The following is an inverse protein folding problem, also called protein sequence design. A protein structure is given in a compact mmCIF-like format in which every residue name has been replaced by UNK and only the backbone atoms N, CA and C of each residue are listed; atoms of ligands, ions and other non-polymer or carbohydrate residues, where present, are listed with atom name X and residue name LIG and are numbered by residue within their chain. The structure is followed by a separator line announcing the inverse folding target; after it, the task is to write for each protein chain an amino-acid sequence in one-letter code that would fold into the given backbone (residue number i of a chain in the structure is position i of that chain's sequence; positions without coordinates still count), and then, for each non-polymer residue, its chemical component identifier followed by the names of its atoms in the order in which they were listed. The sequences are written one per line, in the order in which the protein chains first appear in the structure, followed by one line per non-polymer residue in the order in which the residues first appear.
data_IF_226841831884
#
_entry.id   IF_226841831884
#
_cell.length_a   1.000
_cell.length_b   1.000
_cell.length_c   1.000
_cell.angle_alpha   90.00
_cell.angle_beta   90.00
_cell.angle_gamma   90.00
#
_symmetry.space_group_name_H-M   'P 1'
#
loop_
_entity.id
_entity.type
_entity.pdbx_description
1 polymer ?
#
# COMPACT_ATOMS: atom_id res chain seq x y z
N UNK A 1 -2.79 -5.17 19.70
CA UNK A 1 -3.27 -5.39 18.68
C UNK A 1 -3.11 -5.53 17.52
N UNK A 2 -2.97 -6.52 16.56
CA UNK A 2 -2.89 -6.24 15.50
C UNK A 2 -4.27 -6.36 14.14
N UNK A 3 -4.03 -5.45 13.21
CA UNK A 3 -5.07 -4.90 12.55
C UNK A 3 -3.87 -5.82 10.89
N UNK A 4 -4.81 -6.72 10.40
CA UNK A 4 -4.38 -7.54 8.94
C UNK A 4 -5.21 -6.50 8.25
N UNK A 5 -4.92 -6.22 6.92
CA UNK A 5 -5.28 -5.64 5.74
C UNK A 5 -4.87 -6.30 4.32
N UNK A 6 -5.82 -5.79 3.61
CA UNK A 6 -5.40 -5.94 1.87
C UNK A 6 -5.80 -4.82 1.50
N UNK A 7 -5.21 -4.41 0.52
CA UNK A 7 -4.89 -3.60 -0.64
C UNK A 7 -4.54 -3.65 -1.74
N UNK A 8 -4.87 -2.50 -2.39
CA UNK A 8 -3.17 -1.95 -3.47
C UNK A 8 -2.58 -1.03 -3.75
N UNK A 9 -1.11 -0.91 -3.41
CA UNK A 9 -0.25 -0.03 -3.51
C UNK A 9 -0.11 0.69 -4.82
N UNK A 10 -0.39 0.06 -5.81
CA UNK A 10 -0.45 0.85 -7.28
C UNK A 10 -1.57 0.23 -7.54
N UNK A 11 -2.60 0.72 -8.48
CA UNK A 11 -3.21 0.80 -9.79
C UNK A 11 -2.65 0.91 -10.84
N UNK A 12 -2.89 -0.09 -12.25
CA UNK A 12 -1.87 0.01 -13.03
C UNK A 12 -2.68 1.07 -14.13
N UNK A 13 -1.91 1.85 -15.17
CA UNK A 13 -2.73 2.61 -16.18
C UNK A 13 -3.38 3.72 -16.09
N UNK A 14 -3.84 3.99 -14.48
CA UNK A 14 -3.93 5.29 -13.93
C UNK A 14 -2.69 6.22 -14.02
N UNK A 15 -2.72 7.47 -14.10
CA UNK A 15 -2.28 8.26 -13.88
C UNK A 15 -2.46 8.98 -12.62
N UNK A 16 -1.03 8.64 -11.54
CA UNK A 16 -1.20 9.26 -10.68
C UNK A 16 -1.20 11.15 -10.41
N UNK A 17 -0.96 11.54 -8.86
CA UNK A 17 -1.11 13.00 -8.87
C UNK A 17 0.13 13.40 -9.40
N UNK A 18 1.26 12.79 -9.73
CA UNK A 18 2.61 13.44 -10.46
C UNK A 18 2.37 12.86 -11.69
N UNK A 19 1.28 12.41 -12.15
CA UNK A 19 1.48 12.06 -13.41
C UNK A 19 2.04 10.70 -14.09
N UNK A 20 2.80 10.36 -13.05
CA UNK A 20 3.22 8.73 -13.61
C UNK A 20 2.53 8.01 -13.77
N UNK A 21 2.31 6.86 -14.56
CA UNK A 21 1.59 5.58 -15.29
C UNK A 21 2.53 4.53 -14.71
N UNK A 22 2.05 3.73 -14.02
CA UNK A 22 2.72 2.05 -13.74
C UNK A 22 2.14 1.03 -14.57
N UNK A 23 3.13 0.71 -15.47
CA UNK A 23 2.17 -0.38 -16.32
C UNK A 23 2.43 -1.54 -15.65
N UNK A 24 1.80 -2.82 -15.97
CA UNK A 24 1.38 -4.27 -15.28
C UNK A 24 2.38 -4.31 -16.15
N UNK A 25 3.65 -5.23 -15.19
CA UNK A 25 4.79 -6.04 -15.54
C UNK A 25 5.52 -5.37 -15.01
N UNK A 26 5.72 -3.77 -13.97
CA UNK A 26 6.43 -3.10 -13.78
C UNK A 26 7.40 -3.33 -12.91
N UNK A 27 6.66 -3.79 -11.64
CA UNK A 27 7.51 -4.34 -10.54
C UNK A 27 8.03 -5.31 -10.59
N UNK A 28 9.14 -5.36 -9.66
CA UNK A 28 10.13 -6.68 -9.25
C UNK A 28 10.43 -6.04 -7.67
N UNK A 29 9.71 -6.98 -6.99
CA UNK A 29 9.91 -6.95 -5.38
C UNK A 29 11.22 -7.30 -4.55
N UNK A 30 11.72 -6.89 -4.01
CA UNK A 30 13.01 -7.39 -3.06
C UNK A 30 12.54 -7.92 -2.32
N UNK A 31 13.15 -9.15 -1.84
CA UNK A 31 12.70 -9.97 -0.35
C UNK A 31 12.75 -9.15 0.88
N UNK A 32 11.42 -9.65 1.70
CA UNK A 32 11.46 -8.51 2.72
C UNK A 32 11.74 -7.06 2.21
N UNK A 33 10.22 -6.70 1.31
CA UNK A 33 9.97 -5.11 1.47
C UNK A 33 9.17 -5.02 2.62
N UNK A 34 9.83 -3.85 3.47
CA UNK A 34 8.94 -3.26 4.22
C UNK A 34 7.73 -2.32 4.37
N UNK A 35 7.25 -2.77 5.84
CA UNK A 35 5.37 -1.96 5.78
C UNK A 35 5.60 -0.59 6.43
N UNK A 36 5.73 0.63 5.99
CA UNK A 36 6.63 1.55 6.90
C UNK A 36 5.07 2.92 6.69
N UNK A 37 4.91 3.75 7.50
CA UNK A 37 4.10 5.07 8.16
C UNK A 37 5.02 5.99 7.16
N UNK A 38 4.15 6.68 5.80
CA UNK A 38 4.38 8.28 5.52
C UNK A 38 5.80 7.57 5.15
N UNK A 39 6.55 7.26 4.44
CA UNK A 39 7.53 6.65 3.31
C UNK A 39 9.29 6.63 4.20
N UNK A 40 8.66 6.36 5.83
CA UNK A 40 9.57 6.99 6.63
C UNK A 40 9.50 6.21 8.23
N UNK A 41 10.83 6.12 8.82
CA UNK A 41 10.60 5.71 9.85
C UNK A 41 11.15 4.37 10.90
N UNK A 42 10.49 3.47 11.56
CA UNK A 42 10.94 1.96 11.80
C UNK A 42 9.52 1.22 10.96
N UNK A 43 9.65 0.31 10.55
CA UNK A 43 8.64 -0.54 10.07
C UNK A 43 7.24 -0.59 10.94
N UNK A 44 5.98 -0.48 10.68
CA UNK A 44 4.63 -0.38 11.52
C UNK A 44 4.43 -1.90 11.67
N UNK A 45 4.78 -3.22 10.86
CA UNK A 45 4.17 -3.94 10.56
C UNK A 45 4.85 -4.86 9.72
N UNK A 46 4.27 -5.89 8.70
CA UNK A 46 4.96 -7.00 8.17
C UNK A 46 4.22 -6.96 6.84
N UNK A 47 4.86 -6.95 5.87
CA UNK A 47 4.09 -7.64 4.51
C UNK A 47 4.05 -9.19 4.20
N UNK A 48 2.43 -9.53 4.38
CA UNK A 48 2.73 -11.04 4.20
C UNK A 48 3.11 -11.41 3.10
N UNK A 49 2.56 -11.00 1.93
CA UNK A 49 2.04 -11.14 0.54
C UNK A 49 1.94 -9.77 -0.14
N UNK A 50 2.96 -10.39 -1.42
CA UNK A 50 2.65 -8.86 -2.36
C UNK A 50 3.07 -9.45 -3.79
N UNK A 51 2.44 -8.93 -5.09
CA UNK A 51 2.02 -9.52 -6.10
C UNK A 51 1.67 -8.66 -7.10
N UNK A 52 1.83 -8.45 -8.12
CA UNK A 52 1.18 -8.07 -9.51
C UNK A 52 -0.15 -9.24 -10.01
N UNK A 53 -1.11 -8.22 -9.80
CA UNK A 53 -2.51 -8.84 -10.25
C UNK A 53 -3.35 -8.17 -12.04
N UNK A 54 -3.84 -8.08 -12.36
CA UNK A 54 -4.73 -7.12 -13.65
C UNK A 54 -5.22 -5.96 -13.01
N UNK A 55 -5.12 -5.89 -11.89
CA UNK A 55 -5.17 -4.28 -11.89
C UNK A 55 -3.91 -3.48 -11.14
N UNK A 56 -3.62 -4.13 -10.76
CA UNK A 56 -2.35 -3.32 -9.70
C UNK A 56 -1.61 -4.26 -9.01
N UNK A 57 -0.33 -3.77 -7.95
CA UNK A 57 0.47 -4.67 -7.22
C UNK A 57 -0.53 -4.22 -5.84
N UNK A 58 -1.21 -5.94 -5.60
CA UNK A 58 -1.99 -5.96 -4.60
C UNK A 58 -0.62 -6.56 -3.10
N UNK A 59 -1.16 -6.26 -2.54
CA UNK A 59 -0.59 -6.46 -0.70
C UNK A 59 -1.80 -6.89 -0.02
N UNK A 60 -0.67 -7.95 1.19
CA UNK A 60 -1.95 -8.43 2.58
C UNK A 60 -0.35 -7.71 3.26
N UNK A 61 -0.93 -7.29 4.07
CA UNK A 61 0.10 -7.12 5.60
C UNK A 61 -0.69 -6.99 6.67
N UNK A 62 -0.20 -7.02 8.04
CA UNK A 62 -0.57 -6.75 9.01
C UNK A 62 0.24 -5.72 9.55
N UNK A 63 -0.60 -4.86 10.52
CA UNK A 63 0.06 -3.55 10.96
C UNK A 63 -0.15 -3.78 12.70
N UNK A 64 1.39 -3.63 13.37
CA UNK A 64 1.46 -3.96 14.63
C UNK A 64 1.90 -2.87 15.69
N UNK A 65 1.82 -2.05 15.40
CA UNK A 65 1.75 -0.06 15.45
C UNK A 65 0.44 -0.02 16.12
N UNK A 66 -0.23 -0.17 17.76
CA UNK A 66 -1.37 -0.13 18.23
C UNK A 66 -2.22 1.29 17.31
N UNK A 67 -1.70 2.50 17.53
CA UNK A 67 -2.34 3.45 16.69
C UNK A 67 -2.85 3.77 15.97
N UNK A 68 -1.74 3.26 14.93
CA UNK A 68 -1.99 2.93 13.47
C UNK A 68 -2.87 2.38 13.04
N UNK A 69 -2.71 0.62 13.79
CA UNK A 69 -3.78 -0.20 13.71
C UNK A 69 -5.34 0.24 13.65
N UNK A 70 -5.47 0.93 14.81
CA UNK A 70 -6.79 1.50 15.36
C UNK A 70 -7.60 2.36 14.38
N UNK A 71 -6.53 3.06 13.72
CA UNK A 71 -6.70 4.36 12.45
C UNK A 71 -6.88 2.91 11.50
N UNK A 72 -6.34 2.07 10.95
CA UNK A 72 -6.74 1.62 9.70
C UNK A 72 -7.99 0.23 9.88
N UNK A 73 -8.07 -0.18 11.32
CA UNK A 73 -9.42 -0.86 11.74
C UNK A 73 -11.02 0.18 11.51
N UNK A 74 -10.52 1.48 11.85
CA UNK A 74 -11.38 2.62 11.88
C UNK A 74 -11.33 2.97 10.01
N UNK A 75 -11.20 2.89 9.35
CA UNK A 75 -10.76 3.25 8.32
C UNK A 75 -10.30 4.80 7.58
N UNK A 76 -10.20 5.20 8.66
CA UNK A 76 -8.87 6.52 9.13
C UNK A 76 -8.55 6.55 7.88
N UNK A 77 -7.18 6.00 8.51
CA UNK A 77 -6.14 5.36 7.55
C UNK A 77 -6.24 4.34 6.35
N UNK A 78 -6.52 4.96 5.29
CA UNK A 78 -6.60 4.11 4.10
C UNK A 78 -5.91 3.88 2.94
N UNK A 79 -5.39 4.95 2.83
CA UNK A 79 -4.24 4.95 1.97
C UNK A 79 -2.99 4.10 1.54
N UNK A 80 -2.57 3.76 0.71
CA UNK A 80 -1.29 3.04 0.53
C UNK A 80 -0.51 3.34 -0.99
N UNK A 81 1.09 3.26 -0.24
CA UNK A 81 2.06 3.83 -1.27
C UNK A 81 2.82 2.82 -1.31
N UNK A 82 3.86 3.48 -2.67
CA UNK A 82 5.06 2.66 -2.59
C UNK A 82 6.49 3.64 -2.99
N UNK A 83 7.71 2.61 -2.06
CA UNK A 83 8.68 3.78 -2.30
C UNK A 83 9.45 2.74 -3.61
N UNK A 84 10.10 3.39 -4.70
CA UNK A 84 10.55 2.57 -5.64
C UNK A 84 11.89 3.57 -6.59
N UNK A 85 12.58 2.27 -7.19
CA UNK A 85 13.60 2.60 -7.86
C UNK A 85 13.21 2.47 -9.39
N UNK A 86 13.33 3.65 -10.04
CA UNK A 86 12.90 3.70 -11.94
C UNK A 86 14.38 3.13 -12.44
N UNK A 87 13.56 1.81 -12.92
CA UNK A 87 14.70 1.01 -14.29
C UNK A 87 14.72 1.17 -15.77
N UNK A 88 13.26 1.34 -16.16
CA UNK A 88 13.32 1.65 -17.19
C UNK A 88 12.05 2.74 -17.31
N UNK A 89 11.83 3.80 -18.00
CA UNK A 89 10.52 4.37 -18.15
C UNK A 89 10.54 5.05 -19.52
N UNK A 90 8.77 5.55 -20.52
CA UNK A 90 8.93 6.04 -21.39
C UNK A 90 8.37 7.57 -21.07
N UNK A 91 8.68 8.50 -22.02
CA UNK A 91 8.16 9.73 -21.92
C UNK A 91 7.16 9.72 -22.63
N UNK A 92 6.04 10.78 -22.41
CA UNK A 92 4.88 10.86 -23.60
C UNK A 92 3.76 11.70 -22.77
N UNK A 93 2.57 11.70 -23.18
CA UNK A 93 1.60 12.62 -22.03
C UNK A 93 1.07 12.61 -20.46
N UNK A 94 2.25 11.43 -20.42
CA UNK A 94 2.20 10.72 -19.39
C UNK A 94 3.68 10.03 -19.22
N UNK A 95 4.38 10.58 -18.28
CA UNK A 95 5.53 9.44 -17.82
C UNK A 95 5.19 8.23 -17.67
N UNK A 96 5.21 7.06 -18.61
CA UNK A 96 5.01 5.68 -18.11
C UNK A 96 6.19 4.70 -17.36
N UNK A 97 5.94 4.08 -16.28
CA UNK A 97 6.87 3.32 -15.66
C UNK A 97 6.83 2.02 -15.70
N UNK A 98 7.85 1.56 -16.82
CA UNK A 98 8.01 0.27 -17.42
C UNK A 98 8.63 -1.07 -16.58
N UNK A 99 9.64 -0.35 -15.96
CA UNK A 99 10.53 -1.44 -15.24
C UNK A 99 10.52 -0.35 -13.56
N UNK A 100 10.46 -1.48 -12.15
CA UNK A 100 10.61 -0.84 -11.12
C UNK A 100 11.20 -1.42 -10.23
N UNK A 101 12.51 -1.10 -9.62
CA UNK A 101 12.35 -1.95 -8.30
C UNK A 101 11.79 -1.57 -6.44
N UNK A 102 10.85 -2.94 -6.58
CA UNK A 102 10.25 -2.60 -5.43
C UNK A 102 10.92 -2.11 -3.84
N UNK A 103 10.89 -0.50 -3.16
CA UNK A 103 11.88 -0.84 -2.12
C UNK A 103 10.87 -0.91 -0.35
N UNK A 104 9.71 -0.62 -0.93
CA UNK A 104 9.15 -0.13 0.30
C UNK A 104 7.37 0.05 -0.07
N UNK A 105 6.51 -0.36 1.23
CA UNK A 105 5.51 -0.39 0.84
C UNK A 105 5.08 0.21 2.36
N UNK A 106 4.25 1.81 2.36
CA UNK A 106 3.50 2.56 3.38
C UNK A 106 2.41 2.71 3.29
N UNK A 107 1.55 2.32 4.18
CA UNK A 107 0.38 3.02 4.71
C UNK A 107 0.81 4.80 4.70
N UNK A 108 -0.62 5.59 3.90
CA UNK A 108 -0.41 6.71 4.03
C UNK A 108 -1.52 7.70 4.20
N UNK A 109 -1.72 8.86 4.88
CA UNK A 109 -3.66 9.71 4.56
C UNK A 109 -4.13 9.74 3.49
N UNK A 110 -2.65 10.36 2.29
CA UNK A 110 -3.21 10.94 1.36
C UNK A 110 -2.11 10.29 -0.12
N UNK A 111 -2.96 9.25 -0.70
CA UNK A 111 -1.69 8.90 -2.00
C UNK A 111 -1.51 9.05 -2.77
N UNK A 112 -0.55 8.85 -3.97
CA UNK A 112 -0.37 9.60 -5.04
C UNK A 112 -0.86 9.38 -6.42
N UNK A 113 -1.43 7.74 -5.91
CA UNK A 113 -2.51 7.43 -6.85
C UNK A 113 -3.81 7.20 -5.83
N UNK A 114 -4.45 8.11 -6.19
CA UNK A 114 -6.03 8.21 -5.42
C UNK A 114 -6.49 6.82 -5.55
N UNK A 115 -6.45 5.65 -6.13
CA UNK A 115 -6.73 4.49 -5.86
C UNK A 115 -5.82 3.27 -5.43
N UNK A 116 -5.25 3.62 -4.75
CA UNK A 116 -4.25 3.22 -3.86
C UNK A 116 -4.87 3.12 -2.68
N UNK A 117 -5.88 1.95 -2.06
CA UNK A 117 -5.82 1.88 -0.92
C UNK A 117 -6.23 0.32 -0.26
N UNK A 118 -6.17 0.41 0.71
CA UNK A 118 -7.02 -0.72 1.75
C UNK A 118 -7.99 -0.73 1.07
N UNK A 119 -8.36 -2.19 0.95
CA UNK A 119 -10.40 -2.65 0.32
C UNK A 119 -11.04 -3.47 1.03
N UNK A 120 -9.92 -4.62 2.46
CA UNK A 120 -10.35 -5.23 3.15
C UNK A 120 -9.63 -5.23 4.50
N UNK A 121 -10.39 -4.89 5.89
CA UNK A 121 -9.67 -5.04 7.13
C UNK A 121 -9.92 -6.36 8.09
N UNK A 122 -9.00 -6.74 8.82
CA UNK A 122 -9.51 -8.14 9.40
C UNK A 122 -9.20 -7.63 10.89
N UNK A 123 -9.73 -6.72 11.55
CA UNK A 123 -9.17 -7.00 13.12
C UNK A 123 -9.86 -7.29 13.89
N UNK A 124 -8.85 -9.01 14.26
CA UNK A 124 -8.78 -10.09 14.54
C UNK A 124 -8.41 -9.36 15.99
N UNK A 125 -8.95 -8.98 17.18
CA UNK A 125 -9.16 -8.57 18.14
C UNK A 125 -9.92 -7.68 19.11
N UNK A 126 -10.93 -7.26 18.18
CA UNK A 126 -11.83 -5.92 18.31
C UNK A 126 -12.72 -7.09 19.34
N UNK A 127 -12.56 -6.93 20.88
CA UNK A 127 -13.54 -7.38 21.01
C UNK A 127 -15.09 -6.60 20.82
N UNK A 128 -16.27 -6.91 20.65
CA UNK A 128 -17.59 -5.82 20.20
C UNK A 128 -17.61 -5.29 21.61
N UNK A 129 -17.49 -4.05 21.25
CA UNK A 129 -17.62 -2.72 22.14
C UNK A 129 -19.68 -3.21 22.36
N UNK A 130 -19.76 -3.49 23.89
CA UNK A 130 -20.74 -3.80 24.63
C UNK A 130 -21.12 -2.20 24.60
N UNK A 131 -21.93 -1.98 23.91
CA UNK A 131 -23.39 -0.79 23.77
C UNK A 131 -24.56 -1.16 23.42
N UNK A 132 -25.40 -0.60 24.54
CA UNK A 132 -25.54 -0.03 25.64
C UNK A 132 -26.94 -0.61 26.43
N UNK A 133 -26.83 -0.52 27.64
CA UNK A 133 -28.18 -0.58 28.31
C UNK A 133 -28.98 0.56 28.12
#
# INVERSE_FOLDING_TARGET
MSVRFAGYASVFDVPDRGGDVVRRGAFRAARGVPLLWQHGGKPVGEIEWIGEDTRGLRVIGSVREPELAGLVAAGAVNGLSFGYRVRQARGGRHRELLALDLMEVSLVASPMNPLARVHAVDAAGMAPDEESS
#
